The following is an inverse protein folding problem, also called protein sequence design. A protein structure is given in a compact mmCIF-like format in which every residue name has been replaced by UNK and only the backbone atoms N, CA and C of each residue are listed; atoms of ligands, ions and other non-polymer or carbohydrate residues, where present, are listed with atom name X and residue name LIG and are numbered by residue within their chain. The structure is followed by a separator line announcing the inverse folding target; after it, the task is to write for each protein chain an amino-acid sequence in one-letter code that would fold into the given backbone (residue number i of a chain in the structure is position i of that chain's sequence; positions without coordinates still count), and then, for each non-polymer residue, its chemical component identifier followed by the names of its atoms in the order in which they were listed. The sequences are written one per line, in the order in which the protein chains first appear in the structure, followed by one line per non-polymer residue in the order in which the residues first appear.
data_IF_056016384696
#
_entry.id   IF_056016384696
#
_cell.length_a   1.000
_cell.length_b   1.000
_cell.length_c   1.000
_cell.angle_alpha   90.00
_cell.angle_beta   90.00
_cell.angle_gamma   90.00
#
_symmetry.space_group_name_H-M   'P 1'
#
loop_
_entity.id
_entity.type
_entity.pdbx_description
1 polymer ?
2 non-polymer ?
3 non-polymer ?
4 non-polymer ?
5 water ?
#
# COMPACT_ATOMS: atom_id res chain seq x y z
N UNK A 10 20.16 -7.00 -12.16
CA UNK A 10 19.75 -5.56 -12.32
C UNK A 10 20.71 -4.61 -11.59
N UNK A 11 22.01 -4.89 -11.66
CA UNK A 11 23.01 -4.13 -10.90
C UNK A 11 23.02 -2.66 -11.36
N UNK A 12 22.42 -2.39 -12.53
CA UNK A 12 22.26 -1.03 -13.08
C UNK A 12 21.50 -0.13 -12.10
N UNK A 13 20.58 -0.75 -11.35
CA UNK A 13 19.76 -0.01 -10.36
C UNK A 13 20.45 0.16 -9.00
N UNK A 14 21.64 -0.43 -8.86
CA UNK A 14 22.43 -0.32 -7.61
C UNK A 14 23.50 0.80 -7.67
N UNK A 15 23.71 1.39 -8.84
CA UNK A 15 24.73 2.43 -9.02
C UNK A 15 24.24 3.59 -9.88
N UNK A 16 24.87 4.76 -9.69
CA UNK A 16 24.58 5.95 -10.45
C UNK A 16 23.07 6.06 -10.57
N UNK A 17 22.37 6.19 -9.45
CA UNK A 17 20.90 6.26 -9.51
C UNK A 17 20.34 7.69 -9.43
N UNK A 18 21.02 8.57 -8.71
CA UNK A 18 20.50 9.92 -8.53
C UNK A 18 19.45 9.89 -7.43
N UNK A 19 18.80 11.03 -7.19
CA UNK A 19 17.93 11.19 -6.03
C UNK A 19 16.70 10.33 -6.17
N UNK A 20 16.50 9.50 -5.15
CA UNK A 20 15.36 8.62 -4.97
C UNK A 20 14.27 9.39 -4.26
N UNK A 21 13.01 9.19 -4.65
CA UNK A 21 11.85 9.86 -3.98
C UNK A 21 10.84 8.78 -3.68
N UNK A 22 10.37 8.72 -2.42
CA UNK A 22 9.30 7.75 -2.05
C UNK A 22 8.18 8.44 -1.26
N UNK A 23 6.99 7.83 -1.17
CA UNK A 23 5.87 8.54 -0.47
C UNK A 23 6.07 8.78 1.03
N UNK A 24 6.88 7.94 1.68
CA UNK A 24 7.24 8.14 3.07
C UNK A 24 7.81 9.52 3.39
N UNK A 25 8.52 10.12 2.44
CA UNK A 25 9.12 11.43 2.63
C UNK A 25 8.09 12.54 2.82
N UNK A 26 6.85 12.33 2.42
CA UNK A 26 5.82 13.37 2.62
C UNK A 26 5.09 13.33 3.96
N UNK A 27 5.40 12.34 4.78
CA UNK A 27 4.89 12.28 6.14
C UNK A 27 5.82 13.03 7.10
N UNK A 28 5.37 14.21 7.56
CA UNK A 28 6.13 15.04 8.51
C UNK A 28 5.50 14.97 9.91
N UNK A 29 6.33 15.10 10.94
CA UNK A 29 5.82 15.17 12.33
C UNK A 29 5.35 16.60 12.50
N UNK A 30 4.03 16.78 12.53
CA UNK A 30 3.43 18.09 12.59
C UNK A 30 3.50 18.64 14.02
N UNK A 31 4.15 19.80 14.15
CA UNK A 31 4.31 20.48 15.45
C UNK A 31 3.05 21.26 15.87
N UNK A 32 2.16 21.53 14.91
CA UNK A 32 0.90 22.27 15.17
C UNK A 32 -0.10 21.47 16.00
N UNK A 33 -1.15 22.13 16.48
CA UNK A 33 -2.22 21.45 17.22
C UNK A 33 -3.18 20.75 16.24
N UNK A 34 -3.47 19.47 16.48
CA UNK A 34 -4.30 18.68 15.56
C UNK A 34 -5.67 19.30 15.33
N UNK A 35 -6.29 19.77 16.43
CA UNK A 35 -7.60 20.47 16.42
C UNK A 35 -7.71 21.70 15.52
N UNK A 36 -6.57 22.23 15.08
CA UNK A 36 -6.53 23.36 14.17
C UNK A 36 -6.54 22.93 12.70
N UNK A 37 -6.23 21.66 12.44
CA UNK A 37 -6.24 21.11 11.09
C UNK A 37 -7.46 20.22 10.83
N UNK A 38 -8.00 19.61 11.88
CA UNK A 38 -9.14 18.68 11.77
C UNK A 38 -10.19 18.93 12.83
N UNK A 39 -11.41 18.51 12.54
CA UNK A 39 -12.45 18.38 13.55
C UNK A 39 -13.06 16.96 13.60
N UNK A 40 -13.47 16.55 14.81
CA UNK A 40 -14.08 15.24 15.02
C UNK A 40 -15.46 15.16 14.34
N UNK A 41 -15.72 14.01 13.69
CA UNK A 41 -17.03 13.68 13.14
C UNK A 41 -17.70 12.65 14.03
N UNK A 42 -17.03 11.51 14.25
CA UNK A 42 -17.49 10.47 15.17
C UNK A 42 -16.35 9.55 15.60
N UNK A 43 -16.62 8.75 16.64
CA UNK A 43 -15.67 7.77 17.16
C UNK A 43 -15.83 6.52 16.34
N UNK A 44 -14.73 5.98 15.83
CA UNK A 44 -14.79 4.74 15.04
C UNK A 44 -14.57 3.49 15.89
N UNK A 45 -13.88 3.63 17.00
CA UNK A 45 -13.71 2.51 17.91
C UNK A 45 -12.75 2.77 19.06
N UNK A 46 -12.65 1.75 19.94
CA UNK A 46 -11.67 1.64 21.04
C UNK A 46 -11.85 2.70 22.11
N UNK A 49 -5.08 1.38 25.03
CA UNK A 49 -4.40 1.90 23.82
C UNK A 49 -4.85 3.34 23.44
N UNK A 50 -6.16 3.55 23.32
CA UNK A 50 -6.69 4.82 22.86
C UNK A 50 -7.94 4.73 22.00
N UNK A 51 -7.98 5.53 20.94
CA UNK A 51 -9.21 5.73 20.15
C UNK A 51 -8.92 5.84 18.67
N UNK A 52 -9.87 5.47 17.82
CA UNK A 52 -9.80 5.82 16.39
C UNK A 52 -11.00 6.70 16.10
N UNK A 53 -10.75 7.88 15.53
CA UNK A 53 -11.79 8.90 15.22
C UNK A 53 -11.88 9.19 13.72
N UNK A 54 -13.09 9.39 13.21
CA UNK A 54 -13.31 9.84 11.87
C UNK A 54 -13.29 11.31 12.04
N UNK A 55 -12.40 11.98 11.30
CA UNK A 55 -12.22 13.43 11.38
C UNK A 55 -12.28 14.06 10.00
N UNK A 56 -12.52 15.36 9.96
CA UNK A 56 -12.66 16.05 8.68
C UNK A 56 -11.64 17.13 8.64
N UNK A 57 -10.98 17.27 7.48
CA UNK A 57 -9.99 18.32 7.31
C UNK A 57 -10.66 19.72 7.31
N UNK A 58 -10.22 20.63 8.18
CA UNK A 58 -10.81 21.98 8.21
C UNK A 58 -10.69 22.67 6.85
N UNK A 59 -9.58 22.40 6.15
CA UNK A 59 -9.32 22.86 4.77
C UNK A 59 -9.51 21.68 3.82
N UNK A 60 -10.56 21.76 2.99
CA UNK A 60 -10.87 20.73 1.98
C UNK A 60 -11.98 19.78 2.40
N UNK A 61 -12.13 19.58 3.71
CA UNK A 61 -13.15 18.71 4.30
C UNK A 61 -13.14 17.23 3.84
N UNK A 62 -11.95 16.75 3.44
CA UNK A 62 -11.69 15.33 3.23
C UNK A 62 -11.72 14.60 4.58
N UNK A 63 -12.11 13.33 4.58
CA UNK A 63 -12.24 12.54 5.81
C UNK A 63 -11.00 11.71 6.02
N UNK A 64 -10.61 11.55 7.28
CA UNK A 64 -9.42 10.81 7.68
C UNK A 64 -9.74 10.01 8.93
N UNK A 65 -9.10 8.85 9.11
CA UNK A 65 -9.21 8.09 10.34
C UNK A 65 -7.99 8.44 11.14
N UNK A 66 -8.19 9.10 12.26
CA UNK A 66 -7.10 9.52 13.13
C UNK A 66 -7.00 8.58 14.33
N UNK A 67 -5.92 7.81 14.38
CA UNK A 67 -5.67 6.90 15.48
C UNK A 67 -5.00 7.70 16.61
N UNK A 68 -5.71 7.83 17.73
CA UNK A 68 -5.28 8.62 18.87
C UNK A 68 -4.66 7.64 19.85
N UNK A 69 -3.34 7.68 20.02
CA UNK A 69 -2.66 6.70 20.88
C UNK A 69 -2.20 7.33 22.19
N UNK A 70 -2.70 6.80 23.31
CA UNK A 70 -2.36 7.31 24.65
C UNK A 70 -0.89 7.02 25.00
N UNK A 71 -0.18 8.03 25.53
CA UNK A 71 1.16 7.85 26.08
C UNK A 71 1.08 7.33 27.53
N UNK A 88 9.76 5.74 26.52
CA UNK A 88 9.83 4.29 26.68
C UNK A 88 8.93 3.55 25.67
N UNK A 89 7.61 3.75 25.78
CA UNK A 89 6.63 3.17 24.84
C UNK A 89 6.64 3.92 23.48
N UNK A 90 7.29 5.09 23.47
CA UNK A 90 7.45 5.94 22.29
C UNK A 90 8.35 5.26 21.24
N UNK A 91 9.12 4.26 21.69
CA UNK A 91 9.90 3.42 20.79
C UNK A 91 8.97 2.59 19.92
N UNK A 92 7.93 2.03 20.54
CA UNK A 92 6.93 1.19 19.88
C UNK A 92 6.08 1.98 18.88
N UNK A 93 5.77 3.24 19.22
CA UNK A 93 4.98 4.13 18.36
C UNK A 93 5.83 4.57 17.17
N UNK A 94 7.07 4.99 17.41
CA UNK A 94 7.95 5.40 16.33
C UNK A 94 8.23 4.25 15.33
N UNK A 95 8.28 3.01 15.81
CA UNK A 95 8.43 1.84 14.92
C UNK A 95 7.21 1.66 14.03
N UNK A 96 6.02 1.70 14.63
CA UNK A 96 4.76 1.63 13.87
C UNK A 96 4.74 2.75 12.79
N UNK A 97 5.12 3.98 13.18
CA UNK A 97 5.15 5.09 12.23
C UNK A 97 6.09 4.80 11.07
N UNK A 98 7.26 4.21 11.34
CA UNK A 98 8.27 3.93 10.32
C UNK A 98 7.85 2.82 9.40
N UNK A 99 7.15 1.82 9.95
CA UNK A 99 6.53 0.76 9.17
C UNK A 99 5.47 1.35 8.25
N UNK A 100 4.51 2.11 8.80
CA UNK A 100 3.38 2.73 8.04
C UNK A 100 3.80 3.65 6.89
N UNK A 101 4.77 4.51 7.18
CA UNK A 101 5.39 5.46 6.22
C UNK A 101 5.85 4.76 4.94
N UNK A 102 6.41 3.56 5.07
CA UNK A 102 6.95 2.81 3.94
C UNK A 102 5.88 2.08 3.09
N UNK A 103 4.63 2.01 3.56
CA UNK A 103 3.59 1.21 2.89
C UNK A 103 2.96 1.91 1.68
N UNK A 104 3.08 1.26 0.52
CA UNK A 104 2.49 1.74 -0.72
C UNK A 104 1.95 0.54 -1.54
N UNK A 105 0.69 0.18 -1.34
CA UNK A 105 0.08 -0.96 -1.99
C UNK A 105 -1.42 -0.74 -1.99
N UNK A 106 -2.12 -1.16 -3.09
CA UNK A 106 -3.56 -1.01 -3.14
C UNK A 106 -4.39 -1.61 -2.01
N UNK A 107 -3.88 -2.66 -1.36
CA UNK A 107 -4.63 -3.36 -0.32
C UNK A 107 -4.02 -3.17 1.06
N UNK A 108 -3.30 -2.06 1.26
CA UNK A 108 -2.68 -1.74 2.54
C UNK A 108 -2.98 -0.26 2.87
N UNK A 109 -3.27 -0.01 4.15
CA UNK A 109 -3.55 1.30 4.69
C UNK A 109 -2.46 2.31 4.29
N UNK A 110 -2.87 3.55 4.05
CA UNK A 110 -1.97 4.66 3.68
C UNK A 110 -1.91 5.62 4.89
N UNK A 111 -0.71 6.03 5.28
CA UNK A 111 -0.48 7.03 6.35
C UNK A 111 -0.22 8.38 5.73
N UNK A 112 -0.86 9.41 6.29
CA UNK A 112 -0.74 10.80 5.76
C UNK A 112 0.14 11.71 6.57
N UNK A 113 -0.05 11.69 7.90
CA UNK A 113 0.63 12.64 8.80
C UNK A 113 0.64 12.16 10.22
N UNK A 114 1.50 12.75 11.02
CA UNK A 114 1.59 12.42 12.41
C UNK A 114 1.61 13.69 13.23
N UNK A 115 0.77 13.75 14.26
CA UNK A 115 0.76 14.87 15.21
C UNK A 115 1.09 14.31 16.59
N UNK A 116 1.55 15.20 17.47
CA UNK A 116 1.92 14.84 18.82
C UNK A 116 1.58 15.98 19.77
N UNK A 117 1.00 15.63 20.93
CA UNK A 117 0.74 16.57 22.02
C UNK A 117 1.18 15.98 23.38
N UNK A 118 0.75 16.60 24.49
CA UNK A 118 1.19 16.20 25.83
C UNK A 118 0.85 14.75 26.19
N UNK A 119 -0.38 14.34 25.94
CA UNK A 119 -0.83 12.99 26.31
C UNK A 119 -1.02 12.01 25.14
N UNK A 120 -1.02 12.50 23.89
CA UNK A 120 -1.29 11.60 22.76
C UNK A 120 -0.38 11.75 21.55
N UNK A 121 -0.32 10.69 20.78
CA UNK A 121 0.21 10.67 19.41
C UNK A 121 -1.03 10.54 18.53
N UNK A 122 -1.04 11.21 17.37
CA UNK A 122 -2.13 11.12 16.39
C UNK A 122 -1.63 10.63 15.03
N UNK A 123 -2.15 9.49 14.56
CA UNK A 123 -1.75 8.94 13.27
C UNK A 123 -2.86 9.21 12.28
N UNK A 124 -2.60 10.06 11.28
CA UNK A 124 -3.62 10.41 10.30
C UNK A 124 -3.57 9.41 9.14
N UNK A 125 -4.57 8.53 9.09
CA UNK A 125 -4.68 7.46 8.07
C UNK A 125 -5.91 7.59 7.18
N UNK A 126 -5.92 6.85 6.07
CA UNK A 126 -7.01 6.88 5.09
C UNK A 126 -8.20 6.16 5.71
N UNK A 127 -9.38 6.76 5.61
CA UNK A 127 -10.62 6.22 6.13
C UNK A 127 -11.28 5.24 5.13
N UNK A 128 -11.66 4.06 5.62
CA UNK A 128 -12.42 3.06 4.81
C UNK A 128 -13.81 2.91 5.42
N UNK A 129 -14.85 3.22 4.65
CA UNK A 129 -16.22 3.30 5.14
C UNK A 129 -16.96 1.96 5.19
N UNK A 130 -16.45 0.91 4.54
CA UNK A 130 -17.13 -0.40 4.45
C UNK A 130 -17.09 -1.31 5.70
N UNK A 131 -16.38 -0.90 6.73
CA UNK A 131 -16.24 -1.69 7.95
C UNK A 131 -15.34 -2.91 7.78
N UNK A 132 -15.22 -3.70 8.85
CA UNK A 132 -14.32 -4.86 8.93
C UNK A 132 -14.84 -6.05 8.14
N UNK A 133 -13.90 -6.85 7.64
CA UNK A 133 -14.20 -8.13 7.02
C UNK A 133 -14.96 -9.01 8.02
N UNK A 134 -14.57 -8.94 9.29
CA UNK A 134 -15.25 -9.64 10.39
C UNK A 134 -16.77 -9.41 10.42
N UNK A 135 -17.21 -8.17 10.15
CA UNK A 135 -18.65 -7.85 10.16
C UNK A 135 -19.33 -8.55 9.01
N UNK A 136 -18.65 -8.63 7.87
CA UNK A 136 -19.18 -9.38 6.73
C UNK A 136 -19.33 -10.87 7.08
N UNK A 137 -18.43 -11.39 7.90
CA UNK A 137 -18.48 -12.78 8.32
C UNK A 137 -19.73 -12.97 9.25
N UNK A 138 -20.02 -11.98 10.10
CA UNK A 138 -21.14 -12.04 11.03
C UNK A 138 -22.45 -12.11 10.26
N UNK A 139 -22.56 -11.27 9.24
CA UNK A 139 -23.77 -11.07 8.44
C UNK A 139 -24.13 -12.19 7.47
N UNK A 140 -23.13 -12.73 6.78
CA UNK A 140 -23.39 -13.66 5.71
C UNK A 140 -22.93 -15.05 6.00
N UNK A 141 -22.50 -15.27 7.23
CA UNK A 141 -22.03 -16.56 7.71
C UNK A 141 -20.81 -17.21 6.96
N UNK A 142 -20.98 -17.52 5.65
CA UNK A 142 -19.88 -18.02 4.76
C UNK A 142 -19.93 -17.44 3.34
N UNK A 143 -18.81 -17.55 2.64
CA UNK A 143 -18.68 -17.01 1.29
C UNK A 143 -18.56 -18.14 0.27
N UNK A 144 -19.16 -17.98 -0.91
CA UNK A 144 -18.93 -18.96 -1.99
C UNK A 144 -17.47 -18.80 -2.43
N UNK A 145 -16.97 -19.77 -3.17
CA UNK A 145 -15.57 -19.76 -3.56
C UNK A 145 -15.09 -18.55 -4.36
N UNK A 146 -15.95 -18.01 -5.23
CA UNK A 146 -15.64 -16.82 -6.03
C UNK A 146 -15.33 -15.60 -5.13
N UNK A 147 -16.23 -15.29 -4.19
CA UNK A 147 -16.00 -14.19 -3.23
C UNK A 147 -14.76 -14.45 -2.33
N UNK A 148 -14.64 -15.68 -1.81
CA UNK A 148 -13.50 -16.03 -0.95
C UNK A 148 -12.17 -15.84 -1.67
N UNK A 149 -12.10 -16.26 -2.92
CA UNK A 149 -10.88 -16.13 -3.74
C UNK A 149 -10.48 -14.69 -4.02
N UNK A 150 -11.49 -13.86 -4.26
CA UNK A 150 -11.33 -12.43 -4.45
C UNK A 150 -10.78 -11.76 -3.17
N UNK A 151 -11.36 -12.10 -2.02
CA UNK A 151 -10.89 -11.61 -0.73
C UNK A 151 -9.47 -12.11 -0.52
N UNK A 152 -9.24 -13.42 -0.72
CA UNK A 152 -7.91 -13.99 -0.44
C UNK A 152 -6.81 -13.47 -1.32
N UNK A 153 -7.06 -13.23 -2.61
CA UNK A 153 -6.00 -12.75 -3.50
C UNK A 153 -5.45 -11.38 -3.04
N UNK A 154 -6.36 -10.55 -2.56
CA UNK A 154 -6.04 -9.24 -2.04
C UNK A 154 -5.24 -9.31 -0.74
N UNK A 155 -5.66 -10.13 0.22
CA UNK A 155 -4.91 -10.31 1.48
C UNK A 155 -3.52 -10.84 1.16
N UNK A 156 -3.46 -11.85 0.30
CA UNK A 156 -2.19 -12.49 -0.02
C UNK A 156 -1.29 -11.53 -0.80
N UNK A 157 -1.87 -10.70 -1.66
CA UNK A 157 -1.09 -9.69 -2.38
C UNK A 157 -0.45 -8.70 -1.39
N UNK A 158 -1.25 -8.22 -0.45
CA UNK A 158 -0.74 -7.33 0.62
C UNK A 158 0.39 -7.94 1.39
N UNK A 159 0.23 -9.24 1.73
CA UNK A 159 1.18 -9.97 2.55
C UNK A 159 2.42 -10.29 1.76
N UNK A 160 2.26 -10.67 0.49
CA UNK A 160 3.39 -10.86 -0.40
C UNK A 160 4.28 -9.60 -0.45
N UNK A 161 3.66 -8.47 -0.73
CA UNK A 161 4.32 -7.17 -0.77
C UNK A 161 4.99 -6.86 0.60
N UNK A 162 4.28 -7.08 1.71
CA UNK A 162 4.92 -6.87 3.03
C UNK A 162 6.23 -7.70 3.14
N UNK A 163 6.13 -9.00 2.88
CA UNK A 163 7.23 -9.91 3.08
C UNK A 163 8.41 -9.57 2.17
N UNK A 164 8.13 -9.10 0.95
CA UNK A 164 9.18 -8.66 0.03
C UNK A 164 9.84 -7.38 0.53
N UNK A 165 9.11 -6.58 1.32
CA UNK A 165 9.64 -5.34 1.91
C UNK A 165 10.06 -5.56 3.36
N UNK A 166 10.33 -6.82 3.68
CA UNK A 166 10.83 -7.24 4.99
C UNK A 166 9.98 -6.78 6.19
N UNK A 167 8.65 -6.77 5.98
CA UNK A 167 7.70 -6.52 7.02
C UNK A 167 6.81 -7.76 7.24
N UNK A 168 6.61 -8.10 8.50
CA UNK A 168 5.73 -9.18 8.92
C UNK A 168 4.58 -8.54 9.71
N UNK A 169 3.33 -8.89 9.42
CA UNK A 169 2.22 -8.18 10.02
C UNK A 169 1.96 -8.64 11.46
N UNK A 170 1.84 -9.97 11.64
CA UNK A 170 1.65 -10.68 12.91
C UNK A 170 0.27 -10.61 13.56
N UNK A 171 -0.64 -9.85 12.95
CA UNK A 171 -2.04 -9.85 13.42
C UNK A 171 -3.08 -9.81 12.29
N UNK A 172 -2.82 -10.65 11.31
CA UNK A 172 -3.70 -10.84 10.17
C UNK A 172 -4.92 -11.58 10.68
N UNK A 173 -6.09 -10.93 10.54
CA UNK A 173 -7.37 -11.50 10.95
C UNK A 173 -8.48 -10.65 10.35
N UNK A 174 -9.74 -11.14 10.32
CA UNK A 174 -10.76 -10.41 9.62
C UNK A 174 -11.09 -9.05 10.22
N UNK A 175 -10.75 -8.86 11.51
CA UNK A 175 -10.97 -7.61 12.22
C UNK A 175 -9.97 -6.56 11.74
N UNK A 176 -8.85 -6.98 11.14
CA UNK A 176 -7.82 -6.08 10.64
C UNK A 176 -7.81 -5.98 9.16
N UNK A 177 -8.96 -6.32 8.56
CA UNK A 177 -9.15 -6.10 7.14
C UNK A 177 -10.41 -5.27 6.97
N UNK A 178 -10.27 -4.13 6.28
CA UNK A 178 -11.40 -3.23 6.07
C UNK A 178 -11.80 -3.11 4.62
N UNK A 179 -13.09 -2.86 4.42
CA UNK A 179 -13.64 -2.75 3.09
C UNK A 179 -13.59 -1.28 2.70
N UNK A 180 -13.14 -1.00 1.50
CA UNK A 180 -13.02 0.37 1.00
C UNK A 180 -14.43 0.99 0.92
N UNK A 181 -15.38 0.19 0.38
CA UNK A 181 -16.76 0.63 0.18
C UNK A 181 -17.75 -0.32 0.84
N UNK A 182 -18.86 0.23 1.28
CA UNK A 182 -19.91 -0.54 1.91
C UNK A 182 -20.38 -1.71 1.02
N UNK A 183 -20.41 -2.89 1.64
CA UNK A 183 -20.87 -4.16 1.05
C UNK A 183 -20.08 -4.65 -0.16
N UNK A 184 -18.96 -4.00 -0.48
CA UNK A 184 -18.16 -4.38 -1.65
C UNK A 184 -16.85 -5.03 -1.26
N UNK A 185 -16.51 -6.10 -1.97
CA UNK A 185 -15.25 -6.79 -1.77
C UNK A 185 -14.21 -6.41 -2.84
N UNK A 186 -14.54 -5.45 -3.73
CA UNK A 186 -13.69 -5.07 -4.90
C UNK A 186 -12.26 -4.70 -4.48
N UNK A 187 -12.13 -3.94 -3.39
CA UNK A 187 -10.83 -3.56 -2.87
C UNK A 187 -10.87 -3.50 -1.34
N UNK A 188 -10.12 -4.38 -0.71
CA UNK A 188 -10.05 -4.46 0.74
C UNK A 188 -8.67 -3.99 1.15
N UNK A 189 -8.51 -3.68 2.44
CA UNK A 189 -7.30 -3.04 2.95
C UNK A 189 -6.83 -3.71 4.22
N UNK A 190 -5.52 -4.01 4.30
CA UNK A 190 -4.89 -4.51 5.52
C UNK A 190 -4.54 -3.27 6.37
N UNK A 191 -4.97 -3.28 7.61
CA UNK A 191 -4.75 -2.17 8.55
C UNK A 191 -4.12 -2.75 9.81
N UNK A 192 -3.93 -1.88 10.81
CA UNK A 192 -3.45 -2.25 12.16
C UNK A 192 -2.08 -2.93 12.15
N UNK A 193 -1.05 -2.09 12.04
CA UNK A 193 0.33 -2.50 12.11
C UNK A 193 0.96 -2.35 13.52
N UNK A 194 0.13 -2.25 14.57
CA UNK A 194 0.58 -2.16 15.98
C UNK A 194 1.47 -3.30 16.49
N UNK A 195 1.29 -4.51 15.96
CA UNK A 195 2.09 -5.70 16.30
C UNK A 195 3.13 -6.05 15.23
N UNK A 196 3.22 -5.26 14.15
CA UNK A 196 4.11 -5.56 13.04
C UNK A 196 5.57 -5.25 13.33
N UNK A 197 6.44 -5.84 12.55
CA UNK A 197 7.87 -5.64 12.70
C UNK A 197 8.63 -5.82 11.40
N UNK A 198 9.78 -5.18 11.28
CA UNK A 198 10.70 -5.49 10.22
C UNK A 198 11.28 -6.83 10.60
N UNK A 199 11.74 -7.61 9.63
CA UNK A 199 12.39 -8.89 9.90
C UNK A 199 13.56 -9.07 8.97
N UNK A 200 14.57 -9.83 9.44
CA UNK A 200 15.75 -10.23 8.65
C UNK A 200 15.73 -11.73 8.46
N UNK A 201 16.21 -12.21 7.32
CA UNK A 201 16.38 -13.67 7.06
C UNK A 201 17.45 -14.29 7.98
N UNK A 202 18.37 -13.45 8.44
CA UNK A 202 19.50 -13.84 9.30
C UNK A 202 19.19 -13.95 10.82
N UNK A 203 17.99 -13.56 11.24
CA UNK A 203 17.62 -13.70 12.66
C UNK A 203 16.14 -14.12 12.79
N UNK A 204 15.86 -15.00 13.74
CA UNK A 204 14.49 -15.45 13.99
C UNK A 204 13.79 -14.50 14.94
N UNK A 205 12.48 -14.32 14.70
CA UNK A 205 11.64 -13.49 15.56
C UNK A 205 11.26 -14.29 16.76
N UNK A 206 11.07 -13.63 17.89
CA UNK A 206 10.77 -14.34 19.13
C UNK A 206 9.53 -13.94 19.95
N UNK A 207 9.01 -12.73 19.76
CA UNK A 207 7.84 -12.27 20.56
C UNK A 207 6.51 -12.99 20.24
N UNK A 208 5.89 -13.51 21.31
CA UNK A 208 4.62 -14.20 21.27
C UNK A 208 3.51 -13.15 21.13
N UNK A 209 3.06 -12.94 19.89
CA UNK A 209 2.05 -11.93 19.56
C UNK A 209 1.09 -12.51 18.56
N UNK A 210 -0.15 -12.05 18.66
CA UNK A 210 -1.22 -12.48 17.76
C UNK A 210 -2.56 -12.59 18.44
N UNK A 211 -3.47 -13.28 17.74
CA UNK A 211 -4.81 -13.57 18.18
C UNK A 211 -5.00 -15.10 18.03
N UNK A 212 -5.56 -15.74 19.08
CA UNK A 212 -5.59 -17.22 19.24
C UNK A 212 -5.99 -18.01 18.00
N UNK A 213 -7.12 -17.69 17.38
CA UNK A 213 -7.55 -18.41 16.20
C UNK A 213 -6.54 -18.38 15.10
N UNK A 214 -5.78 -17.28 14.98
CA UNK A 214 -4.97 -17.01 13.81
C UNK A 214 -3.47 -17.23 14.00
N UNK A 215 -3.03 -17.42 15.23
CA UNK A 215 -1.61 -17.39 15.54
C UNK A 215 -0.94 -18.70 15.10
N UNK A 216 0.23 -18.60 14.47
CA UNK A 216 0.94 -19.76 13.94
C UNK A 216 1.59 -20.53 15.14
N UNK A 217 1.69 -21.87 15.05
CA UNK A 217 2.25 -22.63 16.18
C UNK A 217 3.67 -22.19 16.54
N UNK A 218 4.49 -21.88 15.54
CA UNK A 218 5.88 -21.46 15.78
C UNK A 218 5.96 -20.15 16.55
N UNK A 219 4.92 -19.30 16.47
CA UNK A 219 4.86 -18.04 17.26
C UNK A 219 4.65 -18.34 18.74
N UNK A 220 3.76 -19.30 19.03
CA UNK A 220 3.57 -19.80 20.40
C UNK A 220 4.88 -20.36 20.96
N UNK A 221 5.67 -21.03 20.12
CA UNK A 221 7.03 -21.53 20.51
C UNK A 221 8.10 -20.42 20.55
N UNK A 222 7.70 -19.18 20.22
CA UNK A 222 8.54 -17.99 20.35
C UNK A 222 9.81 -18.03 19.52
N UNK A 223 9.72 -18.66 18.35
CA UNK A 223 10.83 -18.70 17.40
C UNK A 223 10.24 -18.83 15.97
N UNK A 224 10.28 -17.76 15.20
CA UNK A 224 9.59 -17.78 13.90
C UNK A 224 10.13 -16.80 12.86
N UNK A 225 9.47 -16.80 11.69
CA UNK A 225 9.73 -15.84 10.63
C UNK A 225 8.43 -15.32 10.02
N UNK A 226 8.51 -14.76 8.82
CA UNK A 226 7.35 -14.19 8.13
C UNK A 226 6.29 -15.23 7.75
N UNK A 227 6.61 -16.53 7.82
CA UNK A 227 5.66 -17.57 7.45
C UNK A 227 4.43 -17.60 8.38
N UNK A 228 4.49 -16.95 9.56
CA UNK A 228 3.36 -16.91 10.49
C UNK A 228 2.15 -16.23 9.87
N UNK A 229 2.36 -15.22 9.01
CA UNK A 229 1.24 -14.49 8.32
C UNK A 229 0.50 -15.41 7.34
N UNK A 230 1.24 -16.31 6.69
CA UNK A 230 0.66 -17.24 5.70
C UNK A 230 -0.30 -18.14 6.41
N UNK A 231 0.10 -18.62 7.59
CA UNK A 231 -0.75 -19.44 8.43
C UNK A 231 -2.04 -18.69 8.84
N UNK A 232 -1.90 -17.43 9.26
CA UNK A 232 -3.04 -16.61 9.61
C UNK A 232 -3.97 -16.47 8.39
N UNK A 233 -3.41 -16.31 7.18
CA UNK A 233 -4.23 -16.30 5.98
C UNK A 233 -4.90 -17.62 5.70
N UNK A 234 -4.25 -18.74 6.04
CA UNK A 234 -4.88 -20.06 5.89
C UNK A 234 -6.09 -20.20 6.83
N UNK A 235 -5.97 -19.62 8.04
CA UNK A 235 -7.09 -19.62 8.99
C UNK A 235 -8.24 -18.76 8.43
N UNK A 236 -7.93 -17.60 7.88
CA UNK A 236 -8.97 -16.75 7.30
C UNK A 236 -9.70 -17.50 6.20
N UNK A 237 -8.96 -18.12 5.29
CA UNK A 237 -9.58 -18.78 4.12
C UNK A 237 -10.52 -19.88 4.55
N UNK A 238 -10.09 -20.64 5.54
CA UNK A 238 -10.88 -21.72 6.11
C UNK A 238 -12.21 -21.14 6.63
N UNK A 239 -12.12 -20.05 7.39
CA UNK A 239 -13.30 -19.37 7.98
C UNK A 239 -14.28 -18.86 6.89
N UNK A 240 -13.75 -18.20 5.87
CA UNK A 240 -14.54 -17.70 4.75
C UNK A 240 -15.35 -18.82 4.12
N UNK A 241 -14.74 -19.99 3.99
CA UNK A 241 -15.37 -21.07 3.28
C UNK A 241 -16.40 -21.86 4.08
N UNK A 242 -16.26 -21.94 5.41
CA UNK A 242 -17.22 -22.69 6.19
C UNK A 242 -17.90 -21.95 7.36
N UNK A 243 -17.37 -20.80 7.78
CA UNK A 243 -18.03 -20.01 8.84
C UNK A 243 -17.48 -20.20 10.25
N UNK A 244 -16.52 -21.07 10.41
CA UNK A 244 -15.92 -21.32 11.72
C UNK A 244 -14.40 -21.61 11.60
N UNK A 245 -13.64 -21.39 12.66
CA UNK A 245 -12.19 -21.56 12.57
C UNK A 245 -11.73 -23.02 12.60
N UNK A 246 -10.58 -23.32 11.98
CA UNK A 246 -10.10 -24.72 12.01
C UNK A 246 -9.63 -25.23 13.41
N UNK A 247 -9.10 -24.31 14.23
CA UNK A 247 -8.67 -24.61 15.61
C UNK A 247 -9.59 -23.86 16.51
N UNK A 248 -10.67 -24.51 16.92
CA UNK A 248 -11.76 -23.87 17.65
C UNK A 248 -11.56 -23.86 19.15
N UNK A 249 -12.62 -23.48 19.86
CA UNK A 249 -12.62 -23.24 21.30
C UNK A 249 -13.30 -21.91 21.57
N UNK A 250 -13.58 -21.60 22.84
CA UNK A 250 -14.24 -20.34 23.20
C UNK A 250 -13.42 -19.48 24.18
N UNK A 251 -12.18 -19.91 24.47
CA UNK A 251 -11.21 -19.16 25.27
C UNK A 251 -9.85 -19.40 24.67
N UNK A 252 -8.93 -18.44 24.86
CA UNK A 252 -7.56 -18.51 24.34
C UNK A 252 -6.90 -19.83 24.70
N UNK A 253 -7.08 -20.28 25.94
CA UNK A 253 -6.46 -21.51 26.45
C UNK A 253 -6.81 -22.74 25.60
N UNK A 254 -8.12 -22.96 25.38
CA UNK A 254 -8.62 -24.04 24.54
C UNK A 254 -8.13 -23.97 23.09
N UNK A 255 -8.22 -22.78 22.48
CA UNK A 255 -7.81 -22.56 21.09
C UNK A 255 -6.31 -22.85 20.95
N UNK A 256 -5.48 -22.25 21.80
CA UNK A 256 -4.02 -22.46 21.81
C UNK A 256 -3.64 -23.95 21.87
N UNK A 257 -4.36 -24.72 22.67
CA UNK A 257 -4.08 -26.15 22.78
C UNK A 257 -4.27 -26.81 21.45
N UNK A 258 -5.37 -26.50 20.76
CA UNK A 258 -5.63 -27.07 19.42
C UNK A 258 -4.62 -26.57 18.39
N UNK A 259 -4.22 -25.29 18.47
CA UNK A 259 -3.23 -24.72 17.52
C UNK A 259 -1.88 -25.44 17.64
N UNK A 260 -1.43 -25.61 18.87
CA UNK A 260 -0.18 -26.32 19.20
C UNK A 260 -0.12 -27.71 18.61
N UNK A 261 -1.21 -28.47 18.77
CA UNK A 261 -1.33 -29.82 18.22
C UNK A 261 -1.28 -29.80 16.70
N UNK A 262 -1.90 -28.79 16.09
CA UNK A 262 -1.77 -28.56 14.64
C UNK A 262 -2.74 -29.29 13.75
N UNK A 263 -3.62 -30.11 14.34
CA UNK A 263 -4.55 -30.96 13.58
C UNK A 263 -5.87 -30.24 13.40
N UNK A 264 -6.41 -30.34 12.18
CA UNK A 264 -7.69 -29.72 11.83
C UNK A 264 -8.34 -30.63 10.80
N UNK A 265 -9.61 -30.43 10.54
CA UNK A 265 -10.40 -31.32 9.69
C UNK A 265 -11.35 -30.52 8.80
N UNK A 266 -11.64 -31.09 7.63
CA UNK A 266 -12.65 -30.58 6.73
C UNK A 266 -13.88 -31.45 6.98
N UNK A 267 -14.74 -31.02 7.90
CA UNK A 267 -16.00 -31.71 8.18
C UNK A 267 -16.71 -31.98 6.88
N UNK A 268 -17.04 -33.25 6.65
CA UNK A 268 -17.59 -33.72 5.41
C UNK A 268 -18.80 -32.94 4.96
N UNK A 269 -19.80 -32.74 5.82
CA UNK A 269 -21.03 -32.07 5.36
C UNK A 269 -20.79 -30.61 5.02
N UNK A 270 -19.94 -29.96 5.81
CA UNK A 270 -19.62 -28.54 5.54
C UNK A 270 -18.72 -28.33 4.33
N UNK A 271 -17.85 -29.30 4.02
CA UNK A 271 -16.88 -29.14 2.93
C UNK A 271 -17.08 -29.99 1.69
N UNK A 272 -18.14 -30.79 1.63
CA UNK A 272 -18.27 -31.74 0.52
C UNK A 272 -18.40 -31.03 -0.84
N UNK A 273 -18.99 -29.84 -0.85
CA UNK A 273 -19.19 -29.09 -2.08
C UNK A 273 -18.12 -28.02 -2.35
N UNK A 274 -17.08 -27.96 -1.54
CA UNK A 274 -15.97 -27.03 -1.74
C UNK A 274 -14.90 -27.75 -2.58
N UNK A 275 -14.34 -27.07 -3.57
CA UNK A 275 -13.37 -27.68 -4.50
C UNK A 275 -12.13 -28.23 -3.82
N UNK A 276 -11.56 -29.26 -4.42
CA UNK A 276 -10.30 -29.84 -3.99
C UNK A 276 -9.15 -28.81 -3.96
N UNK A 277 -9.17 -27.90 -4.94
CA UNK A 277 -8.15 -26.85 -5.08
C UNK A 277 -8.14 -25.96 -3.83
N UNK A 278 -9.34 -25.56 -3.36
CA UNK A 278 -9.46 -24.74 -2.15
C UNK A 278 -8.87 -25.48 -0.96
N UNK A 279 -9.20 -26.76 -0.83
CA UNK A 279 -8.74 -27.53 0.33
C UNK A 279 -7.22 -27.74 0.29
N UNK A 280 -6.71 -27.92 -0.91
CA UNK A 280 -5.28 -28.06 -1.16
C UNK A 280 -4.47 -26.82 -0.82
N UNK A 281 -4.98 -25.62 -1.18
CA UNK A 281 -4.34 -24.37 -0.78
C UNK A 281 -4.34 -24.25 0.74
N UNK A 282 -5.48 -24.52 1.38
CA UNK A 282 -5.56 -24.44 2.83
C UNK A 282 -4.52 -25.32 3.47
N UNK A 283 -4.39 -26.56 2.97
CA UNK A 283 -3.40 -27.53 3.49
C UNK A 283 -1.97 -27.00 3.41
N UNK A 284 -1.67 -26.34 2.29
CA UNK A 284 -0.38 -25.70 2.05
C UNK A 284 -0.14 -24.58 3.06
N UNK A 285 -1.13 -23.69 3.21
CA UNK A 285 -1.02 -22.52 4.07
C UNK A 285 -0.97 -22.91 5.55
N UNK A 286 -1.56 -24.06 5.87
CA UNK A 286 -1.58 -24.58 7.24
C UNK A 286 -0.59 -25.75 7.45
N UNK A 287 0.42 -25.85 6.58
CA UNK A 287 1.49 -26.81 6.78
C UNK A 287 2.17 -26.43 8.09
N UNK A 288 2.22 -27.36 9.03
CA UNK A 288 2.77 -27.13 10.37
C UNK A 288 4.24 -26.66 10.31
N UNK A 289 5.06 -27.33 9.51
CA UNK A 289 6.49 -26.99 9.39
C UNK A 289 6.54 -25.68 8.60
N UNK A 290 7.00 -24.60 9.24
CA UNK A 290 6.99 -23.27 8.60
C UNK A 290 7.97 -23.11 7.46
N UNK A 291 9.05 -23.90 7.45
CA UNK A 291 9.98 -23.97 6.30
C UNK A 291 9.35 -24.61 5.05
N UNK A 292 8.44 -25.55 5.23
CA UNK A 292 7.76 -26.21 4.10
C UNK A 292 6.41 -25.53 3.73
N UNK A 293 5.89 -24.66 4.60
CA UNK A 293 4.69 -23.88 4.30
C UNK A 293 5.00 -22.97 3.11
N UNK A 294 4.02 -22.82 2.23
CA UNK A 294 4.17 -21.97 1.07
C UNK A 294 4.44 -20.52 1.47
N UNK A 295 5.12 -19.80 0.57
CA UNK A 295 5.25 -18.35 0.69
C UNK A 295 3.93 -17.71 0.23
N UNK A 296 3.73 -16.44 0.53
CA UNK A 296 2.56 -15.75 0.03
C UNK A 296 2.59 -15.80 -1.49
N UNK A 297 3.76 -15.62 -2.08
CA UNK A 297 3.89 -15.64 -3.54
C UNK A 297 3.40 -16.97 -4.11
N UNK A 298 3.86 -18.08 -3.53
CA UNK A 298 3.38 -19.40 -3.89
C UNK A 298 1.87 -19.56 -3.70
N UNK A 299 1.31 -19.06 -2.59
CA UNK A 299 -0.13 -19.13 -2.40
C UNK A 299 -0.85 -18.46 -3.58
N UNK A 300 -0.33 -17.30 -4.01
CA UNK A 300 -0.89 -16.53 -5.11
C UNK A 300 -0.81 -17.25 -6.45
N UNK A 301 0.12 -18.20 -6.55
CA UNK A 301 0.36 -19.00 -7.74
C UNK A 301 -0.31 -20.35 -7.66
N UNK A 302 -1.20 -20.55 -6.69
CA UNK A 302 -1.93 -21.81 -6.55
C UNK A 302 -2.99 -21.93 -7.64
N UNK A 303 -3.38 -23.16 -7.95
CA UNK A 303 -4.49 -23.40 -8.87
C UNK A 303 -5.77 -22.66 -8.45
N UNK A 304 -6.11 -22.67 -7.16
CA UNK A 304 -7.34 -22.05 -6.70
C UNK A 304 -7.33 -20.55 -6.98
N UNK A 305 -6.23 -19.87 -6.61
CA UNK A 305 -6.14 -18.42 -6.82
C UNK A 305 -6.12 -18.16 -8.34
N UNK A 306 -5.29 -18.90 -9.08
CA UNK A 306 -5.21 -18.70 -10.56
C UNK A 306 -6.60 -18.87 -11.19
N UNK A 307 -7.42 -19.83 -10.70
CA UNK A 307 -8.77 -20.11 -11.24
C UNK A 307 -9.66 -18.89 -11.27
N UNK A 308 -9.52 -18.03 -10.27
CA UNK A 308 -10.38 -16.84 -10.17
C UNK A 308 -9.65 -15.55 -10.61
N UNK A 309 -8.57 -15.73 -11.40
CA UNK A 309 -7.78 -14.62 -12.00
C UNK A 309 -8.68 -13.55 -12.62
N UNK A 310 -8.29 -12.29 -12.42
CA UNK A 310 -8.96 -11.13 -13.03
C UNK A 310 -7.87 -10.38 -13.80
N UNK A 311 -7.83 -10.60 -15.11
CA UNK A 311 -6.82 -10.01 -16.00
C UNK A 311 -7.45 -8.98 -16.93
N UNK A 312 -6.60 -8.25 -17.65
CA UNK A 312 -7.05 -7.26 -18.61
C UNK A 312 -7.81 -7.98 -19.71
N UNK A 313 -9.04 -7.53 -19.98
CA UNK A 313 -9.82 -7.90 -21.17
C UNK A 313 -10.31 -6.65 -21.93
N UNK A 314 -10.98 -6.84 -23.07
CA UNK A 314 -11.45 -5.76 -23.95
C UNK A 314 -12.22 -4.65 -23.24
N UNK A 315 -12.91 -4.99 -22.16
CA UNK A 315 -13.62 -4.00 -21.32
C UNK A 315 -12.69 -2.93 -20.72
N UNK A 316 -11.43 -3.28 -20.46
CA UNK A 316 -10.44 -2.38 -19.81
C UNK A 316 -9.65 -1.50 -20.78
N UNK A 317 -9.90 -1.62 -22.08
CA UNK A 317 -9.15 -0.92 -23.11
C UNK A 317 -9.05 0.61 -22.93
N UNK A 318 -10.14 1.26 -22.50
CA UNK A 318 -10.13 2.72 -22.42
C UNK A 318 -9.26 3.20 -21.24
N UNK A 319 -9.42 2.59 -20.07
CA UNK A 319 -8.61 2.99 -18.93
C UNK A 319 -7.16 2.55 -19.15
N UNK A 320 -6.97 1.34 -19.70
CA UNK A 320 -5.62 0.87 -20.04
C UNK A 320 -4.92 1.83 -21.01
N UNK A 321 -5.65 2.27 -22.04
CA UNK A 321 -5.12 3.19 -23.03
C UNK A 321 -4.71 4.52 -22.37
N UNK A 322 -5.62 5.16 -21.62
CA UNK A 322 -5.35 6.40 -20.91
C UNK A 322 -4.13 6.25 -19.99
N UNK A 323 -4.18 5.22 -19.14
CA UNK A 323 -3.09 4.91 -18.20
C UNK A 323 -1.73 4.79 -18.90
N UNK A 324 -1.65 3.87 -19.85
CA UNK A 324 -0.36 3.60 -20.53
C UNK A 324 0.09 4.65 -21.50
N UNK A 325 -0.85 5.42 -22.06
CA UNK A 325 -0.53 6.59 -22.88
C UNK A 325 0.10 7.65 -22.00
N UNK A 326 -0.53 7.94 -20.86
CA UNK A 326 0.06 8.92 -19.89
C UNK A 326 1.43 8.50 -19.40
N UNK A 327 1.58 7.21 -19.05
CA UNK A 327 2.88 6.67 -18.61
C UNK A 327 3.98 6.82 -19.68
N UNK A 328 3.62 6.50 -20.92
CA UNK A 328 4.55 6.60 -22.04
C UNK A 328 5.00 8.03 -22.24
N UNK A 329 4.13 9.00 -22.00
CA UNK A 329 4.44 10.43 -22.25
C UNK A 329 5.07 11.11 -21.01
N UNK A 330 5.06 10.45 -19.87
CA UNK A 330 5.52 11.09 -18.66
C UNK A 330 6.96 11.61 -18.72
N UNK A 331 7.11 12.88 -18.31
CA UNK A 331 8.39 13.54 -17.99
C UNK A 331 8.18 14.29 -16.66
N UNK A 332 9.02 13.98 -15.69
CA UNK A 332 8.94 14.69 -14.40
C UNK A 332 9.76 15.98 -14.37
N UNK A 333 10.59 16.19 -15.40
CA UNK A 333 11.56 17.28 -15.44
C UNK A 333 12.51 17.24 -14.21
N UNK A 334 12.60 18.34 -13.51
CA UNK A 334 13.55 18.52 -12.47
C UNK A 334 12.97 17.98 -11.17
N UNK A 335 13.76 18.01 -10.10
CA UNK A 335 13.41 17.31 -8.85
C UNK A 335 12.25 17.93 -8.07
N UNK A 336 12.06 19.25 -8.16
CA UNK A 336 10.91 19.89 -7.47
C UNK A 336 9.61 19.43 -8.07
N UNK A 337 9.49 19.47 -9.39
CA UNK A 337 8.32 18.95 -10.11
C UNK A 337 8.07 17.47 -9.82
N UNK A 338 9.12 16.65 -9.82
CA UNK A 338 8.96 15.20 -9.58
C UNK A 338 8.42 14.96 -8.16
N UNK A 339 8.99 15.68 -7.18
CA UNK A 339 8.60 15.63 -5.79
C UNK A 339 7.13 16.00 -5.62
N UNK A 340 6.72 17.08 -6.28
CA UNK A 340 5.37 17.56 -6.27
C UNK A 340 4.38 16.52 -6.81
N UNK A 341 4.71 15.96 -7.97
CA UNK A 341 3.87 15.00 -8.67
C UNK A 341 3.61 13.77 -7.79
N UNK A 342 4.68 13.18 -7.28
CA UNK A 342 4.57 12.02 -6.37
C UNK A 342 3.84 12.38 -5.09
N UNK A 343 4.01 13.60 -4.57
CA UNK A 343 3.20 14.03 -3.42
C UNK A 343 1.69 14.00 -3.74
N UNK A 344 1.30 14.66 -4.82
CA UNK A 344 -0.10 14.81 -5.15
C UNK A 344 -0.71 13.43 -5.43
N UNK A 345 -0.02 12.64 -6.24
CA UNK A 345 -0.45 11.29 -6.56
C UNK A 345 -0.59 10.35 -5.39
N UNK A 346 0.41 10.35 -4.50
CA UNK A 346 0.46 9.41 -3.38
C UNK A 346 -0.35 9.83 -2.20
N UNK A 347 -0.57 11.14 -1.99
CA UNK A 347 -1.26 11.60 -0.78
C UNK A 347 -2.54 12.37 -1.02
N UNK A 348 -2.75 12.94 -2.23
CA UNK A 348 -3.92 13.82 -2.39
C UNK A 348 -5.07 13.27 -3.26
N UNK A 349 -4.80 12.32 -4.12
CA UNK A 349 -5.85 11.71 -4.91
C UNK A 349 -6.76 10.85 -4.02
N UNK A 350 -8.06 10.87 -4.27
CA UNK A 350 -9.02 10.15 -3.43
C UNK A 350 -9.11 8.70 -3.93
N UNK A 351 -9.74 7.85 -3.13
CA UNK A 351 -9.97 6.45 -3.49
C UNK A 351 -10.82 6.35 -4.78
N UNK A 352 -11.84 7.21 -4.91
CA UNK A 352 -12.69 7.25 -6.11
C UNK A 352 -11.91 7.68 -7.35
N UNK A 353 -11.09 8.70 -7.22
CA UNK A 353 -10.31 9.19 -8.32
C UNK A 353 -9.38 8.10 -8.81
N UNK A 354 -8.87 7.31 -7.88
CA UNK A 354 -7.98 6.22 -8.20
C UNK A 354 -8.62 4.91 -8.60
N UNK A 355 -9.95 4.77 -8.48
CA UNK A 355 -10.68 3.51 -8.66
C UNK A 355 -10.26 2.69 -9.86
N UNK A 356 -10.30 3.33 -11.03
CA UNK A 356 -10.08 2.65 -12.30
C UNK A 356 -8.60 2.30 -12.46
N UNK A 357 -7.71 3.21 -12.04
CA UNK A 357 -6.28 2.98 -12.14
C UNK A 357 -5.83 1.91 -11.18
N UNK A 358 -6.41 1.86 -9.99
CA UNK A 358 -6.15 0.81 -9.01
C UNK A 358 -6.51 -0.55 -9.60
N UNK A 359 -7.64 -0.60 -10.30
CA UNK A 359 -8.12 -1.81 -10.96
C UNK A 359 -7.21 -2.28 -12.11
N UNK A 360 -6.72 -1.35 -12.92
CA UNK A 360 -5.71 -1.64 -13.95
C UNK A 360 -4.39 -2.10 -13.33
N UNK A 361 -3.93 -1.41 -12.26
CA UNK A 361 -2.65 -1.74 -11.61
C UNK A 361 -2.63 -3.24 -11.21
N UNK A 362 -3.68 -3.65 -10.50
CA UNK A 362 -3.82 -4.99 -10.02
C UNK A 362 -3.81 -6.02 -11.17
N UNK A 363 -4.53 -5.71 -12.25
CA UNK A 363 -4.57 -6.58 -13.46
C UNK A 363 -3.22 -6.70 -14.14
N UNK A 364 -2.46 -5.59 -14.25
CA UNK A 364 -1.11 -5.63 -14.80
C UNK A 364 -0.16 -6.38 -13.90
N UNK A 365 -0.42 -6.34 -12.58
CA UNK A 365 0.42 -7.04 -11.62
C UNK A 365 0.15 -8.54 -11.63
N UNK A 366 0.67 -9.23 -12.65
CA UNK A 366 0.38 -10.67 -12.88
C UNK A 366 0.69 -11.56 -11.69
N UNK A 367 1.81 -11.36 -11.03
CA UNK A 367 2.22 -12.20 -9.92
C UNK A 367 1.68 -11.73 -8.54
N UNK A 368 0.97 -10.60 -8.55
CA UNK A 368 0.31 -10.05 -7.37
C UNK A 368 1.23 -9.59 -6.25
N UNK A 369 2.48 -9.24 -6.56
CA UNK A 369 3.43 -8.79 -5.51
C UNK A 369 3.36 -7.31 -5.20
N UNK A 370 2.38 -6.63 -5.80
CA UNK A 370 2.16 -5.20 -5.63
C UNK A 370 3.17 -4.29 -6.27
N UNK A 371 3.98 -4.82 -7.15
CA UNK A 371 4.92 -4.03 -7.95
C UNK A 371 4.77 -4.37 -9.43
N UNK A 372 4.90 -3.39 -10.33
CA UNK A 372 4.99 -3.71 -11.76
C UNK A 372 6.46 -3.84 -12.18
N UNK A 373 6.83 -4.99 -12.74
CA UNK A 373 8.18 -5.17 -13.26
C UNK A 373 8.17 -4.96 -14.77
N UNK A 374 9.37 -4.97 -15.37
CA UNK A 374 9.55 -4.71 -16.78
C UNK A 374 8.76 -5.74 -17.63
N UNK A 375 8.86 -7.03 -17.29
CA UNK A 375 8.12 -8.11 -17.98
C UNK A 375 6.60 -7.84 -17.90
N UNK A 376 6.13 -7.37 -16.77
CA UNK A 376 4.71 -7.02 -16.60
C UNK A 376 4.29 -5.80 -17.41
N UNK A 377 5.15 -4.80 -17.52
CA UNK A 377 4.83 -3.60 -18.34
C UNK A 377 4.83 -3.89 -19.83
N UNK A 378 5.82 -4.65 -20.29
CA UNK A 378 5.92 -5.11 -21.70
C UNK A 378 4.63 -5.78 -22.10
N UNK A 379 4.21 -6.74 -21.28
CA UNK A 379 2.95 -7.45 -21.47
C UNK A 379 1.74 -6.54 -21.45
N UNK A 380 1.74 -5.54 -20.58
CA UNK A 380 0.67 -4.55 -20.56
C UNK A 380 0.58 -3.75 -21.86
N UNK A 381 1.73 -3.35 -22.38
CA UNK A 381 1.74 -2.60 -23.66
C UNK A 381 1.37 -3.50 -24.86
N UNK A 382 1.83 -4.73 -24.87
CA UNK A 382 1.49 -5.66 -25.94
C UNK A 382 -0.03 -5.90 -25.99
N UNK A 383 -0.63 -6.17 -24.83
CA UNK A 383 -2.07 -6.31 -24.70
C UNK A 383 -2.80 -5.07 -25.23
N UNK A 384 -2.31 -3.86 -24.93
CA UNK A 384 -2.94 -2.64 -25.43
C UNK A 384 -2.85 -2.49 -26.95
N UNK A 385 -1.67 -2.76 -27.51
CA UNK A 385 -1.42 -2.69 -28.96
C UNK A 385 -2.28 -3.71 -29.73
N UNK A 386 -2.53 -4.88 -29.12
CA UNK A 386 -3.37 -5.93 -29.71
C UNK A 386 -4.87 -5.58 -29.76
N UNK A 387 -5.32 -4.68 -28.87
CA UNK A 387 -6.72 -4.20 -28.88
C UNK A 387 -6.94 -3.20 -30.00
N UNK A 388 -5.90 -2.42 -30.31
CA UNK A 388 -5.95 -1.39 -31.36
C UNK A 388 -5.64 -1.97 -32.74
N UNK A 391 -2.72 -2.06 -36.74
CA UNK A 391 -1.44 -2.80 -36.79
C UNK A 391 -0.37 -2.07 -37.62
N UNK A 392 0.50 -1.33 -36.96
CA UNK A 392 1.51 -0.52 -37.61
C UNK A 392 2.91 -1.13 -37.67
N UNK A 393 3.89 -0.23 -37.73
CA UNK A 393 5.30 -0.58 -37.76
C UNK A 393 5.66 -1.37 -36.53
N UNK A 394 6.61 -2.28 -36.68
CA UNK A 394 7.14 -3.09 -35.59
C UNK A 394 7.85 -2.16 -34.62
N UNK A 395 7.42 -2.18 -33.36
CA UNK A 395 8.06 -1.39 -32.31
C UNK A 395 8.97 -2.30 -31.49
N UNK A 396 10.00 -1.73 -30.89
CA UNK A 396 10.84 -2.45 -29.93
C UNK A 396 10.26 -2.13 -28.54
N UNK A 397 9.30 -2.94 -28.09
CA UNK A 397 8.59 -2.72 -26.83
C UNK A 397 9.48 -2.82 -25.58
N UNK A 398 10.52 -3.67 -25.64
CA UNK A 398 11.45 -3.84 -24.53
C UNK A 398 12.21 -2.55 -24.26
N UNK A 399 12.72 -1.93 -25.34
CA UNK A 399 13.43 -0.67 -25.27
C UNK A 399 12.52 0.44 -24.84
N UNK A 400 11.27 0.42 -25.29
CA UNK A 400 10.30 1.44 -24.91
C UNK A 400 10.07 1.36 -23.39
N UNK A 401 9.95 0.14 -22.84
CA UNK A 401 9.74 0.00 -21.38
C UNK A 401 10.97 0.41 -20.56
N UNK A 402 12.17 0.05 -21.01
CA UNK A 402 13.41 0.49 -20.33
C UNK A 402 13.43 2.01 -20.19
N UNK A 403 13.01 2.68 -21.26
CA UNK A 403 12.94 4.14 -21.29
C UNK A 403 11.83 4.70 -20.37
N UNK A 404 10.67 4.02 -20.35
CA UNK A 404 9.58 4.40 -19.48
C UNK A 404 10.02 4.28 -18.02
N UNK A 405 10.72 3.21 -17.67
CA UNK A 405 11.22 3.01 -16.31
C UNK A 405 12.17 4.11 -15.83
N UNK A 406 13.04 4.62 -16.73
CA UNK A 406 13.95 5.73 -16.40
C UNK A 406 13.17 6.94 -15.90
N UNK A 407 12.00 7.18 -16.49
CA UNK A 407 11.22 8.36 -16.16
C UNK A 407 10.29 8.18 -14.98
N UNK A 408 9.68 7.00 -14.83
CA UNK A 408 8.56 6.83 -13.87
C UNK A 408 8.95 6.26 -12.48
N UNK A 409 10.17 5.71 -12.36
CA UNK A 409 10.60 4.98 -11.15
C UNK A 409 11.20 5.98 -10.14
N UNK A 410 10.30 6.57 -9.35
CA UNK A 410 10.68 7.64 -8.44
C UNK A 410 11.71 7.21 -7.40
N UNK A 411 11.59 5.99 -6.87
CA UNK A 411 12.48 5.56 -5.80
C UNK A 411 13.72 4.82 -6.29
N UNK A 412 13.86 4.72 -7.61
CA UNK A 412 15.05 4.20 -8.31
C UNK A 412 15.35 2.73 -7.97
N UNK A 413 14.29 1.96 -7.67
CA UNK A 413 14.41 0.56 -7.27
C UNK A 413 14.23 -0.46 -8.40
N UNK A 414 13.91 0.02 -9.60
CA UNK A 414 13.75 -0.82 -10.77
C UNK A 414 12.34 -1.38 -10.98
N UNK A 415 11.40 -1.04 -10.10
CA UNK A 415 10.00 -1.46 -10.20
C UNK A 415 9.05 -0.26 -10.15
N UNK A 416 7.84 -0.44 -10.62
CA UNK A 416 6.82 0.60 -10.47
C UNK A 416 5.90 0.20 -9.32
N UNK A 417 5.92 0.99 -8.25
CA UNK A 417 5.02 0.80 -7.11
C UNK A 417 3.67 1.51 -7.37
N UNK A 418 2.64 1.10 -6.64
CA UNK A 418 1.29 1.67 -6.74
C UNK A 418 1.22 3.20 -6.93
N UNK A 419 1.79 3.97 -6.00
CA UNK A 419 1.70 5.42 -6.05
C UNK A 419 2.50 6.07 -7.18
N UNK A 420 3.58 5.43 -7.61
CA UNK A 420 4.36 5.88 -8.76
C UNK A 420 3.46 5.72 -9.99
N UNK A 421 2.75 4.58 -10.05
CA UNK A 421 1.83 4.28 -11.16
C UNK A 421 0.70 5.32 -11.22
N UNK A 422 0.05 5.59 -10.09
CA UNK A 422 -1.01 6.58 -10.05
C UNK A 422 -0.51 7.96 -10.56
N UNK A 423 0.67 8.35 -10.07
CA UNK A 423 1.28 9.64 -10.30
C UNK A 423 1.61 9.89 -11.78
N UNK A 424 1.99 8.83 -12.51
CA UNK A 424 2.38 8.96 -13.93
C UNK A 424 1.28 8.62 -14.93
N UNK A 425 0.22 7.92 -14.47
CA UNK A 425 -0.93 7.48 -15.30
C UNK A 425 -2.19 8.36 -15.20
N UNK A 426 -2.35 9.09 -14.10
CA UNK A 426 -3.48 9.99 -13.95
C UNK A 426 -3.25 11.28 -14.80
N UNK A 427 -4.32 11.84 -15.37
CA UNK A 427 -4.23 13.08 -16.13
C UNK A 427 -3.71 14.19 -15.24
N UNK A 428 -2.80 14.99 -15.78
CA UNK A 428 -2.26 16.17 -15.10
C UNK A 428 -3.39 17.15 -14.74
N UNK A 429 -4.44 17.21 -15.57
CA UNK A 429 -5.63 18.03 -15.30
C UNK A 429 -6.24 17.71 -13.91
N UNK A 430 -6.27 16.42 -13.54
CA UNK A 430 -6.78 15.99 -12.25
C UNK A 430 -5.79 16.28 -11.13
N UNK A 431 -4.50 15.97 -11.36
CA UNK A 431 -3.45 16.17 -10.35
C UNK A 431 -3.17 17.63 -10.05
N UNK A 432 -3.12 18.49 -11.08
CA UNK A 432 -2.61 19.84 -10.91
C UNK A 432 -3.70 20.89 -10.70
N UNK A 433 -4.69 20.60 -9.84
CA UNK A 433 -5.67 21.60 -9.42
C UNK A 433 -4.95 22.62 -8.57
N UNK A 434 -5.47 23.84 -8.53
CA UNK A 434 -4.88 24.95 -7.75
C UNK A 434 -4.68 24.54 -6.28
N UNK A 435 -5.71 23.91 -5.72
CA UNK A 435 -5.72 23.45 -4.33
C UNK A 435 -4.60 22.43 -4.12
N UNK A 436 -4.43 21.50 -5.03
CA UNK A 436 -3.35 20.49 -4.90
C UNK A 436 -1.96 21.11 -5.06
N UNK A 437 -1.83 22.07 -6.00
CA UNK A 437 -0.54 22.75 -6.18
C UNK A 437 -0.18 23.58 -4.94
N UNK A 438 -1.14 24.28 -4.37
CA UNK A 438 -0.97 25.01 -3.12
C UNK A 438 -0.57 24.05 -1.97
N UNK A 439 -1.24 22.90 -1.85
CA UNK A 439 -0.85 21.92 -0.82
C UNK A 439 0.59 21.45 -1.04
N UNK A 440 0.96 21.19 -2.29
CA UNK A 440 2.31 20.71 -2.59
C UNK A 440 3.34 21.79 -2.22
N UNK A 441 3.07 23.03 -2.61
CA UNK A 441 3.95 24.15 -2.28
C UNK A 441 4.17 24.30 -0.77
N UNK A 442 3.08 24.30 -0.02
CA UNK A 442 3.11 24.43 1.41
C UNK A 442 3.82 23.31 2.12
N UNK A 443 3.78 22.10 1.59
CA UNK A 443 4.53 20.97 2.19
C UNK A 443 6.03 21.18 2.02
N UNK A 444 6.42 21.73 0.87
CA UNK A 444 7.85 21.94 0.62
C UNK A 444 8.39 23.16 1.37
N UNK A 445 7.56 24.19 1.50
CA UNK A 445 7.94 25.45 2.12
C UNK A 445 7.71 25.32 3.62
N UNK A 446 8.59 24.59 4.31
CA UNK A 446 8.36 24.23 5.73
C UNK A 446 8.30 25.41 6.68
N UNK A 447 9.08 26.47 6.44
CA UNK A 447 9.04 27.66 7.30
C UNK A 447 7.88 28.66 7.01
N UNK A 448 7.05 28.36 6.00
CA UNK A 448 5.92 29.20 5.57
C UNK A 448 6.38 30.59 5.09
N UNK A 449 7.59 30.64 4.55
CA UNK A 449 8.19 31.88 4.08
C UNK A 449 7.64 32.35 2.73
N UNK A 450 6.89 31.50 2.06
CA UNK A 450 6.33 31.82 0.73
C UNK A 450 7.33 31.57 -0.40
N UNK A 451 8.54 31.10 -0.06
CA UNK A 451 9.55 30.70 -1.04
C UNK A 451 10.22 29.40 -0.62
N UNK A 452 10.31 28.48 -1.58
CA UNK A 452 11.09 27.25 -1.43
C UNK A 452 12.57 27.42 -1.75
N UNK A 453 13.40 27.07 -0.76
CA UNK A 453 14.86 27.12 -0.89
C UNK A 453 15.50 25.76 -1.26
N UNK A 454 16.77 25.83 -1.64
CA UNK A 454 17.59 24.66 -1.95
C UNK A 454 17.60 23.72 -0.78
N UNK A 455 17.75 24.30 0.41
CA UNK A 455 17.83 23.54 1.64
C UNK A 455 16.49 22.87 1.98
N UNK A 456 15.37 23.52 1.67
CA UNK A 456 14.07 22.91 1.93
C UNK A 456 13.87 21.70 1.04
N UNK A 457 14.33 21.78 -0.21
CA UNK A 457 14.24 20.61 -1.09
C UNK A 457 15.14 19.48 -0.58
N UNK A 458 16.38 19.79 -0.17
CA UNK A 458 17.27 18.74 0.36
C UNK A 458 16.62 18.10 1.60
N UNK A 459 15.96 18.89 2.44
CA UNK A 459 15.33 18.34 3.66
C UNK A 459 14.19 17.40 3.33
N UNK A 460 13.38 17.77 2.33
CA UNK A 460 12.31 16.88 1.87
C UNK A 460 12.82 15.51 1.46
N UNK A 461 13.95 15.47 0.74
CA UNK A 461 14.53 14.23 0.22
C UNK A 461 15.37 13.49 1.28
N UNK A 462 15.47 14.04 2.49
CA UNK A 462 16.22 13.38 3.55
C UNK A 462 17.73 13.41 3.38
N UNK A 463 18.22 14.39 2.64
CA UNK A 463 19.63 14.54 2.38
C UNK A 463 20.15 15.79 3.12
N UNK A 464 21.39 15.69 3.61
CA UNK A 464 22.16 16.79 4.21
C UNK A 464 22.20 18.02 3.26
N UNK A 465 22.40 17.77 1.96
CA UNK A 465 22.33 18.80 0.90
C UNK A 465 22.08 18.16 -0.45
N UNK A 466 21.73 19.01 -1.45
CA UNK A 466 21.60 18.61 -2.87
C UNK A 466 22.67 19.42 -3.61
N UNK A 467 23.02 19.00 -4.84
CA UNK A 467 24.12 19.63 -5.60
C UNK A 467 23.67 21.01 -6.08
N UNK A 468 24.62 21.80 -6.62
CA UNK A 468 24.29 23.11 -7.21
C UNK A 468 23.59 22.87 -8.49
N UNK A 469 24.02 21.87 -9.23
CA UNK A 469 23.38 21.50 -10.49
C UNK A 469 21.93 21.06 -10.25
N UNK A 470 21.66 20.28 -9.21
CA UNK A 470 20.24 19.82 -9.00
C UNK A 470 19.32 21.04 -8.85
N UNK A 471 19.70 21.96 -7.96
CA UNK A 471 18.90 23.17 -7.71
C UNK A 471 18.85 24.08 -8.91
N UNK A 472 19.97 24.17 -9.67
CA UNK A 472 20.02 25.05 -10.82
C UNK A 472 19.10 24.53 -11.90
N UNK A 473 18.96 23.21 -11.99
CA UNK A 473 17.99 22.60 -12.93
C UNK A 473 16.53 22.97 -12.55
N UNK A 474 16.26 23.11 -11.25
CA UNK A 474 14.94 23.54 -10.79
C UNK A 474 14.78 25.01 -11.21
N UNK A 475 15.75 25.83 -10.80
CA UNK A 475 15.76 27.29 -11.06
C UNK A 475 15.61 27.66 -12.53
N UNK A 476 16.41 27.04 -13.40
CA UNK A 476 16.39 27.37 -14.84
C UNK A 476 14.98 27.29 -15.43
N UNK A 477 14.26 26.24 -15.05
CA UNK A 477 12.87 26.00 -15.50
C UNK A 477 11.77 26.88 -14.81
N UNK A 478 12.11 27.64 -13.75
CA UNK A 478 11.09 28.31 -12.89
C UNK A 478 11.37 29.71 -12.28
N UNK A 479 12.63 29.97 -11.88
CA UNK A 479 13.03 31.21 -11.19
C UNK A 479 12.93 32.45 -12.11
N UNK A 480 11.75 33.08 -12.18
CA UNK A 480 11.53 34.24 -13.06
C UNK A 480 12.10 35.56 -12.50
N UNK A 481 12.20 35.68 -11.17
CA UNK A 481 12.75 36.89 -10.51
C UNK A 481 14.22 36.76 -10.04
N UNK A 482 14.88 35.66 -10.41
CA UNK A 482 16.31 35.42 -10.17
C UNK A 482 16.79 35.60 -8.74
N UNK A 483 16.02 35.12 -7.76
CA UNK A 483 16.44 35.17 -6.34
C UNK A 483 16.93 33.84 -5.72
N UNK A 484 17.11 32.83 -6.58
CA UNK A 484 17.58 31.47 -6.25
C UNK A 484 16.63 30.67 -5.36
N UNK A 485 15.37 31.12 -5.33
CA UNK A 485 14.29 30.48 -4.57
C UNK A 485 13.06 30.35 -5.43
N UNK A 486 12.09 29.51 -5.04
CA UNK A 486 10.88 29.35 -5.84
C UNK A 486 9.66 29.75 -5.05
N UNK A 487 8.93 30.79 -5.53
CA UNK A 487 7.69 31.25 -4.87
C UNK A 487 6.47 30.54 -5.51
N UNK A 488 5.29 30.70 -4.89
CA UNK A 488 4.09 29.99 -5.36
C UNK A 488 3.73 30.32 -6.78
N UNK A 489 3.83 31.58 -7.17
CA UNK A 489 3.53 31.95 -8.55
C UNK A 489 4.44 31.25 -9.51
N UNK A 490 5.72 31.23 -9.17
CA UNK A 490 6.74 30.57 -10.02
C UNK A 490 6.45 29.06 -10.05
N UNK A 491 6.14 28.48 -8.88
CA UNK A 491 5.79 27.04 -8.76
C UNK A 491 4.64 26.68 -9.70
N UNK A 492 3.58 27.50 -9.69
CA UNK A 492 2.37 27.20 -10.43
C UNK A 492 2.66 27.28 -11.91
N UNK A 493 3.39 28.31 -12.30
CA UNK A 493 3.77 28.49 -13.69
C UNK A 493 4.61 27.26 -14.15
N UNK A 494 5.58 26.85 -13.34
CA UNK A 494 6.41 25.66 -13.62
C UNK A 494 5.57 24.41 -13.84
N UNK A 495 4.70 24.14 -12.89
CA UNK A 495 3.84 22.95 -12.92
C UNK A 495 2.88 22.94 -14.11
N UNK A 496 2.29 24.10 -14.42
CA UNK A 496 1.41 24.19 -15.60
C UNK A 496 2.13 24.07 -16.92
N UNK A 497 3.40 24.50 -16.94
CA UNK A 497 4.25 24.34 -18.14
C UNK A 497 4.55 22.88 -18.45
N UNK A 498 4.48 22.03 -17.45
CA UNK A 498 4.65 20.58 -17.59
C UNK A 498 3.39 19.90 -18.18
N UNK A 499 2.18 20.38 -17.83
CA UNK A 499 0.89 19.84 -18.34
C UNK A 499 0.93 19.36 -19.80
#
# INVERSE_FOLDING_TARGET
MHHHHHHSSGRENLYFQGIAINPGMYVRKKEGKIGESYFKVRKLGSGAYGEVLLCKEKNGHSEKAIKVIKKSQFDKGRYSDDNKNIEKFHEEIYNEISLLKSLDHPNIIKLFDVFEDKKYFYLVTEFYEGGELFEQIINRHKFDECDAANIMKQILSGICYLHKHNIVHRDIKPENILLENKNSLLNIKIVDFGLSSFFSKDYKLRDRLGTAYYIAPEVLKKKYNEKCDVWSCGVIMYILLCGYPPFGGQNDQDIIKKVEKGKYYFDFNDWKNISDEAKELIKLMLTYDYNKRCTAEEALNSRWIKKYANNINKSDQKTLCGALSNMRKFEGSQKLAQAAILFIGSKLTTLEERKELTDIFKKLDKNGDGQLDKKELIEGYNVLRNFKNELGELKNVEEEVDNILKEVDFDKNGYIEYSEFISVCMDKQILFSEERLRRAFNLFDTDKSGKITKEELANLFGLTSISEKTWNDVLGEADQNKDNMIDFDEFVSMMHKICDHKTF
#
